data_IF_667336845134
#
_entry.id   IF_667336845134
#
_cell.length_a   1.000
_cell.length_b   1.000
_cell.length_c   1.000
_cell.angle_alpha   90.00
_cell.angle_beta   90.00
_cell.angle_gamma   90.00
#
_symmetry.space_group_name_H-M   'P 1'
#
loop_
_entity.id
_entity.type
_entity.pdbx_description
1 polymer ?
#
# COMPACT_ATOMS: atom_id res chain seq x y z
N UNK A 1 6.07 -2.51 8.80
CA UNK A 1 5.30 -3.29 7.50
C UNK A 1 5.65 -2.31 6.00
N UNK A 2 6.03 -3.56 5.26
CA UNK A 2 6.57 -3.43 3.64
C UNK A 2 5.54 -3.86 2.32
N UNK A 3 5.16 -3.67 1.66
CA UNK A 3 4.55 -3.25 0.56
C UNK A 3 4.49 -2.92 -0.52
N UNK A 4 4.18 -2.91 -1.78
CA UNK A 4 3.97 -2.74 -3.00
C UNK A 4 2.83 -2.62 -3.55
N UNK A 5 1.99 -1.48 -4.15
CA UNK A 5 0.68 -1.18 -4.88
C UNK A 5 0.84 -0.70 -5.75
N UNK A 6 -0.18 -1.03 -7.06
CA UNK A 6 -0.39 -0.89 -8.35
C UNK A 6 -1.80 -0.10 -8.68
N UNK A 7 -2.45 0.59 -8.97
CA UNK A 7 -3.42 1.33 -9.66
C UNK A 7 -3.54 2.44 -10.02
N UNK A 8 -4.92 3.12 -9.91
CA UNK A 8 -5.38 4.08 -10.57
C UNK A 8 -4.72 4.88 -9.35
N UNK A 9 -4.90 6.09 -9.92
CA UNK A 9 -4.35 7.60 -8.75
C UNK A 9 -5.52 7.55 -7.34
N UNK A 10 -6.51 7.38 -7.76
CA UNK A 10 -7.82 7.51 -6.73
C UNK A 10 -7.71 6.42 -5.77
N UNK A 11 -7.55 5.00 -6.25
CA UNK A 11 -6.95 4.12 -5.45
C UNK A 11 -6.31 4.34 -4.54
N UNK A 12 -4.93 4.75 -5.10
CA UNK A 12 -3.57 4.35 -4.19
C UNK A 12 -3.73 5.84 -3.34
N UNK A 13 -4.43 6.63 -3.26
CA UNK A 13 -5.10 7.83 -2.71
C UNK A 13 -5.64 7.39 -1.59
N UNK A 14 -6.65 6.75 -1.76
CA UNK A 14 -7.75 5.91 -0.23
C UNK A 14 -6.33 4.99 0.16
N UNK A 15 -5.74 4.09 -0.43
CA UNK A 15 -4.77 3.12 0.09
C UNK A 15 -3.88 3.97 1.19
N UNK A 16 -3.16 4.85 0.71
CA UNK A 16 -2.30 5.96 1.28
C UNK A 16 -2.89 6.43 2.87
N UNK A 17 -4.05 6.98 2.49
CA UNK A 17 -4.89 7.67 3.62
C UNK A 17 -5.32 6.34 4.47
N UNK A 18 -5.61 5.28 4.33
CA UNK A 18 -5.94 4.08 5.06
C UNK A 18 -4.34 3.76 5.79
N UNK A 19 -3.44 3.93 5.44
CA UNK A 19 -2.25 3.27 5.51
C UNK A 19 -1.80 3.95 6.50
N UNK A 20 -1.76 5.94 6.20
CA UNK A 20 -1.71 6.65 7.39
C UNK A 20 -2.17 6.71 8.68
N UNK A 21 -3.69 6.38 8.99
CA UNK A 21 -4.31 5.86 9.34
C UNK A 21 -4.20 4.69 10.75
N UNK A 22 -3.98 3.64 10.03
CA UNK A 22 -3.52 2.64 10.18
C UNK A 22 -4.73 1.72 10.67
N UNK A 23 -4.76 0.03 11.22
CA UNK A 23 -5.86 -0.13 11.52
C UNK A 23 -5.95 -0.04 13.08
N UNK A 24 -6.95 -0.07 13.72
CA UNK A 24 -8.20 -0.31 14.84
C UNK A 24 -7.07 -0.08 16.03
N UNK A 25 -6.21 -1.17 15.97
CA UNK A 25 -5.48 -1.38 17.19
C UNK A 25 -3.83 -1.26 16.97
N UNK A 26 -3.39 -0.69 16.14
CA UNK A 26 -2.07 0.13 15.61
C UNK A 26 -2.04 1.30 15.69
N UNK A 27 -0.88 1.95 15.72
CA UNK A 27 -0.04 3.77 15.71
C UNK A 27 1.03 3.39 14.92
N UNK A 28 0.81 4.12 13.69
CA UNK A 28 1.80 4.61 12.38
C UNK A 28 2.02 6.09 13.25
N UNK A 29 3.45 5.34 13.05
CA UNK A 29 4.19 6.51 13.57
C UNK A 29 4.89 7.59 12.41
N UNK A 30 4.82 6.45 11.11
CA UNK A 30 5.26 6.99 9.83
C UNK A 30 5.20 6.33 8.93
N UNK A 31 4.88 6.68 7.52
CA UNK A 31 4.40 6.82 6.10
C UNK A 31 5.85 7.11 5.63
N UNK A 32 6.43 6.45 4.47
CA UNK A 32 7.56 7.11 3.81
C UNK A 32 6.50 5.64 2.42
N UNK A 33 6.97 6.87 1.00
CA UNK A 33 6.27 6.02 -0.21
C UNK A 33 7.48 6.42 -1.40
N UNK A 34 7.60 5.79 -2.47
CA UNK A 34 8.32 5.80 -3.50
C UNK A 34 7.88 5.19 -4.76
N UNK A 35 7.95 6.05 -5.91
CA UNK A 35 7.18 5.47 -7.16
C UNK A 35 8.09 4.78 -7.71
N UNK A 36 7.54 3.22 -8.03
CA UNK A 36 7.72 2.51 -9.20
C UNK A 36 7.71 1.77 -10.47
N UNK A 37 8.08 1.69 -11.26
CA UNK A 37 7.40 0.79 -12.01
C UNK A 37 6.17 -0.18 -11.94
N UNK A 38 5.53 0.00 -13.13
CA UNK A 38 4.02 -0.90 -12.93
C UNK A 38 4.65 -2.91 -13.28
N UNK A 39 4.90 -3.50 -12.39
CA UNK A 39 4.33 -5.15 -12.91
C UNK A 39 4.00 -5.22 -13.48
N UNK A 40 3.93 -5.91 -14.57
CA UNK A 40 2.92 -6.88 -15.78
C UNK A 40 2.80 -8.36 -15.50
N UNK A 41 1.43 -8.45 -15.64
CA UNK A 41 0.75 -9.90 -15.22
C UNK A 41 0.23 -10.07 -13.75
N UNK A 42 0.40 -8.86 -12.81
CA UNK A 42 -0.47 -8.54 -11.36
C UNK A 42 -1.55 -8.55 -11.69
N UNK A 43 -2.83 -9.61 -11.22
CA UNK A 43 -4.53 -9.01 -11.52
C UNK A 43 -5.24 -8.86 -10.36
N UNK A 44 -4.33 -9.65 -8.99
CA UNK A 44 -4.84 -9.33 -7.67
C UNK A 44 -3.89 -9.27 -6.62
N UNK A 45 -4.18 -8.30 -5.31
CA UNK A 45 -3.07 -8.01 -4.18
C UNK A 45 -2.74 -9.48 -3.60
N UNK A 46 -1.88 -9.73 -3.00
CA UNK A 46 -1.30 -10.98 -2.17
C UNK A 46 -0.88 -10.50 -0.78
N UNK A 47 -1.17 -11.04 0.23
CA UNK A 47 -0.42 -11.01 1.53
C UNK A 47 0.86 -11.79 1.43
N UNK A 48 2.00 -11.59 1.52
CA UNK A 48 3.02 -12.19 2.00
C UNK A 48 3.38 -12.11 3.19
N UNK A 49 3.71 -13.44 4.15
CA UNK A 49 3.89 -13.87 5.18
C UNK A 49 5.30 -15.11 5.56
N UNK A 50 6.20 -13.66 5.70
CA UNK A 50 7.25 -14.28 5.24
C UNK A 50 7.89 -14.05 6.85
#
# INVERSE_FOLDING_TARGET
VEGEAQGDEASLAKLFKDLNQGPRHAQVVKLEKSDIEPKDGETSFVVNRS
#
